data_IF_475525381352
#
_entry.id   IF_475525381352
#
_cell.length_a   1.000
_cell.length_b   1.000
_cell.length_c   1.000
_cell.angle_alpha   90.00
_cell.angle_beta   90.00
_cell.angle_gamma   90.00
#
_symmetry.space_group_name_H-M   'P 1'
#
loop_
_entity.id
_entity.type
_entity.pdbx_description
1 polymer ?
#
# COMPACT_ATOMS: atom_id res chain seq x y z
N UNK A 1 15.24 -18.23 -14.50
CA UNK A 1 15.93 -16.45 -14.65
C UNK A 1 14.69 -15.54 -13.25
N UNK A 2 15.72 -15.23 -12.78
CA UNK A 2 14.87 -14.16 -11.88
C UNK A 2 15.01 -12.71 -12.04
N UNK A 3 14.89 -12.22 -13.49
CA UNK A 3 14.62 -10.80 -13.44
C UNK A 3 13.08 -10.76 -14.28
N UNK A 4 12.34 -9.77 -13.59
CA UNK A 4 10.98 -9.38 -13.56
C UNK A 4 11.38 -7.98 -14.59
N UNK A 5 11.09 -7.66 -15.59
CA UNK A 5 10.67 -6.50 -16.43
C UNK A 5 9.07 -5.84 -16.54
N UNK A 6 9.26 -4.74 -15.69
CA UNK A 6 7.87 -3.97 -15.48
C UNK A 6 8.17 -3.06 -16.63
N UNK A 7 7.63 -2.88 -17.39
CA UNK A 7 6.99 -1.56 -18.21
C UNK A 7 5.48 -0.92 -17.78
N UNK A 8 6.09 0.50 -16.69
CA UNK A 8 4.55 1.05 -16.06
C UNK A 8 4.07 1.84 -17.52
N UNK A 9 2.92 2.31 -16.80
CA UNK A 9 2.13 2.93 -18.24
C UNK A 9 2.32 4.72 -16.84
N UNK A 10 2.69 6.26 -17.45
CA UNK A 10 2.60 6.75 -17.14
C UNK A 10 0.76 7.44 -17.54
N UNK A 11 0.36 7.80 -16.34
CA UNK A 11 -0.90 8.13 -15.87
C UNK A 11 -1.84 7.58 -15.15
N UNK A 12 -3.29 8.40 -14.77
CA UNK A 12 -4.36 7.92 -13.99
C UNK A 12 -4.96 6.48 -14.32
N UNK A 13 -5.24 6.08 -13.47
CA UNK A 13 -6.02 4.52 -13.77
C UNK A 13 -7.35 4.92 -14.77
N UNK A 14 -7.25 3.89 -15.52
CA UNK A 14 -8.74 4.48 -16.52
C UNK A 14 -10.01 4.06 -15.35
N UNK A 15 -10.90 5.10 -15.52
CA UNK A 15 -12.44 5.20 -15.06
C UNK A 15 -12.99 3.61 -15.48
N UNK A 16 -13.39 3.30 -14.03
CA UNK A 16 -13.98 2.23 -14.48
C UNK A 16 -13.29 0.87 -14.48
N UNK A 17 -11.78 1.11 -14.22
CA UNK A 17 -11.08 0.12 -14.61
C UNK A 17 -11.53 -1.16 -13.04
N UNK A 18 -10.95 -2.17 -13.86
CA UNK A 18 -11.35 -3.97 -12.51
C UNK A 18 -10.31 -4.12 -12.36
N UNK A 19 -9.65 -4.07 -10.80
CA UNK A 19 -9.01 -4.58 -10.40
C UNK A 19 -9.30 -6.45 -9.67
N UNK A 20 -8.72 -7.30 -10.35
CA UNK A 20 -9.27 -8.65 -9.82
C UNK A 20 -7.56 -9.15 -8.53
N UNK A 21 -8.13 -8.86 -7.32
CA UNK A 21 -7.07 -9.32 -6.53
C UNK A 21 -7.43 -10.59 -5.86
N UNK A 22 -8.21 -11.41 -6.40
CA UNK A 22 -8.01 -12.87 -5.64
C UNK A 22 -8.20 -12.81 -4.39
N UNK A 23 -7.14 -13.44 -3.88
CA UNK A 23 -6.92 -13.78 -2.06
C UNK A 23 -5.79 -12.74 -1.24
N UNK A 24 -5.31 -11.62 -2.40
CA UNK A 24 -4.50 -10.97 -1.95
C UNK A 24 -4.47 -9.74 -1.01
N UNK A 25 -4.90 -9.79 0.19
CA UNK A 25 -5.21 -8.47 0.91
C UNK A 25 -4.29 -7.43 0.54
N UNK A 26 -2.91 -7.53 0.44
CA UNK A 26 -2.15 -6.83 0.37
C UNK A 26 -2.32 -6.15 -1.18
N UNK A 27 -2.60 -6.58 -2.51
CA UNK A 27 -2.91 -6.38 -3.65
C UNK A 27 -3.96 -5.09 -3.25
N UNK A 28 -5.13 -5.71 -2.82
CA UNK A 28 -6.43 -5.05 -2.27
C UNK A 28 -6.09 -3.60 -1.71
N UNK A 29 -5.60 -4.07 -0.51
CA UNK A 29 -5.25 -2.74 0.06
C UNK A 29 -4.47 -1.35 -0.14
N UNK A 30 -3.19 -2.37 -0.43
CA UNK A 30 -2.29 -1.25 -1.39
C UNK A 30 -2.76 -0.21 -2.74
N UNK A 31 -3.78 -0.75 -3.30
CA UNK A 31 -3.98 -0.31 -4.74
C UNK A 31 -5.09 0.10 -4.77
N UNK A 32 -5.81 0.33 -3.84
CA UNK A 32 -7.07 1.23 -3.67
C UNK A 32 -6.69 2.64 -3.61
N UNK A 33 -5.76 3.67 -3.24
CA UNK A 33 -5.40 4.62 -3.39
C UNK A 33 -5.07 5.01 -4.60
N UNK A 34 -3.72 4.36 -5.01
CA UNK A 34 -3.44 4.69 -6.48
C UNK A 34 -4.58 4.14 -7.48
N UNK A 35 -5.16 3.88 -7.36
CA UNK A 35 -6.04 3.05 -8.33
C UNK A 35 -7.28 4.46 -8.42
N UNK A 36 -7.53 4.81 -7.11
CA UNK A 36 -8.47 6.44 -7.26
C UNK A 36 -8.12 7.64 -7.49
N UNK A 37 -6.53 7.77 -8.10
CA UNK A 37 -6.13 8.65 -9.10
C UNK A 37 -6.65 8.82 -10.20
N UNK A 38 -7.42 7.92 -10.75
CA UNK A 38 -8.29 7.90 -11.71
C UNK A 38 -9.53 8.58 -11.77
N UNK A 39 -10.34 8.17 -10.57
CA UNK A 39 -11.93 8.05 -10.35
C UNK A 39 -12.27 6.66 -10.01
N UNK A 40 -13.85 6.28 -10.70
CA UNK A 40 -14.36 5.04 -10.45
C UNK A 40 -13.43 3.63 -10.49
N UNK A 41 -13.45 3.00 -9.69
CA UNK A 41 -12.63 1.78 -9.70
C UNK A 41 -13.12 0.70 -8.63
N UNK A 42 -13.18 -0.88 -9.46
CA UNK A 42 -14.14 -2.04 -8.95
C UNK A 42 -12.95 -2.43 -8.53
N UNK A 43 -12.87 -3.34 -7.37
CA UNK A 43 -11.92 -4.31 -6.98
C UNK A 43 -12.51 -5.69 -6.27
N UNK A 44 -12.30 -6.66 -7.36
CA UNK A 44 -12.77 -8.32 -7.43
C UNK A 44 -11.89 -8.89 -6.16
N UNK A 45 -12.45 -10.00 -5.63
CA UNK A 45 -11.76 -10.66 -5.06
C UNK A 45 -12.74 -11.73 -4.28
N UNK A 46 -12.21 -12.76 -3.68
CA UNK A 46 -13.26 -14.01 -2.97
C UNK A 46 -13.96 -13.64 -1.95
N UNK A 47 -15.05 -13.65 -1.69
CA UNK A 47 -15.80 -14.02 -0.45
C UNK A 47 -15.01 -13.51 0.91
N UNK A 48 -14.06 -14.68 1.15
CA UNK A 48 -13.36 -14.76 2.37
C UNK A 48 -12.20 -13.02 2.33
N UNK A 49 -11.87 -12.99 1.32
CA UNK A 49 -11.06 -11.53 0.62
C UNK A 49 -11.94 -10.24 1.14
N UNK A 50 -13.03 -10.52 0.79
CA UNK A 50 -13.80 -8.97 0.81
C UNK A 50 -14.63 -9.02 2.24
N UNK A 51 -14.64 -10.04 2.69
CA UNK A 51 -15.11 -10.11 4.19
C UNK A 51 -14.02 -9.21 4.93
N UNK A 52 -12.72 -10.11 5.20
CA UNK A 52 -11.65 -9.16 5.60
C UNK A 52 -11.48 -7.83 5.65
N UNK A 53 -12.71 -7.15 4.64
CA UNK A 53 -13.30 -5.62 4.51
C UNK A 53 -11.74 -5.01 3.99
N UNK A 54 -12.03 -3.55 4.37
CA UNK A 54 -11.55 -2.64 3.68
C UNK A 54 -12.15 -1.06 4.81
N UNK A 55 -12.85 -1.25 5.77
CA UNK A 55 -13.42 -0.57 7.30
C UNK A 55 -12.58 0.79 7.37
N UNK A 56 -11.40 0.44 7.29
CA UNK A 56 -10.44 1.69 7.68
C UNK A 56 -10.72 2.64 6.33
N UNK A 57 -10.45 1.96 5.27
CA UNK A 57 -10.61 3.19 3.77
C UNK A 57 -12.16 3.79 3.70
N UNK A 58 -13.16 3.10 3.97
CA UNK A 58 -14.60 3.08 4.29
C UNK A 58 -14.74 4.43 4.87
N UNK A 59 -14.32 4.71 6.12
CA UNK A 59 -13.89 5.49 6.92
C UNK A 59 -13.50 7.02 6.12
N UNK A 60 -12.08 6.75 6.05
CA UNK A 60 -11.35 7.40 6.02
C UNK A 60 -11.52 8.44 4.59
N UNK A 61 -11.46 6.94 3.26
CA UNK A 61 -12.45 7.57 1.94
C UNK A 61 -13.58 8.39 1.86
N UNK A 62 -14.40 7.59 3.03
CA UNK A 62 -15.67 8.57 2.79
C UNK A 62 -15.89 10.09 3.20
N UNK A 63 -14.85 10.31 4.14
CA UNK A 63 -15.02 11.61 4.95
C UNK A 63 -14.63 12.33 3.88
N UNK A 64 -13.62 11.84 2.48
CA UNK A 64 -13.27 12.87 1.22
C UNK A 64 -14.21 12.59 0.32
N UNK A 65 -15.49 12.37 0.63
CA UNK A 65 -16.20 12.53 -0.47
C UNK A 65 -16.55 11.19 -1.13
N UNK A 66 -15.58 9.71 -1.12
CA UNK A 66 -15.76 9.08 -2.14
C UNK A 66 -16.67 7.95 -1.66
N UNK A 67 -17.64 7.46 -2.51
CA UNK A 67 -18.60 6.67 -2.52
C UNK A 67 -18.59 5.21 -2.40
N UNK A 68 -18.58 3.81 -1.86
CA UNK A 68 -18.39 2.73 -1.43
C UNK A 68 -19.07 2.38 -1.78
N UNK A 69 -19.42 1.03 -2.81
CA UNK A 69 -20.69 -0.01 -2.76
C UNK A 69 -19.72 -1.27 -3.02
N UNK A 70 -21.08 -2.41 -1.96
CA UNK A 70 -20.48 -3.56 -1.85
C UNK A 70 -20.94 -4.51 -2.60
N UNK A 71 -20.69 -5.28 -3.50
CA UNK A 71 -21.51 -6.42 -3.40
C UNK A 71 -20.87 -7.89 -3.50
N UNK A 72 -21.12 -9.11 -3.28
CA UNK A 72 -20.82 -10.12 -3.44
C UNK A 72 -19.72 -10.75 -4.02
N UNK A 73 -19.17 -10.33 -5.08
CA UNK A 73 -17.96 -10.22 -6.03
C UNK A 73 -16.89 -9.19 -6.07
N UNK A 74 -17.30 -7.68 -4.90
CA UNK A 74 -15.95 -7.09 -4.66
C UNK A 74 -16.91 -5.73 -4.09
N UNK A 75 -16.00 -4.72 -4.68
CA UNK A 75 -16.00 -3.34 -3.81
C UNK A 75 -15.77 -2.38 -4.91
N UNK A 76 -16.33 -1.60 -4.64
CA UNK A 76 -16.61 -0.33 -6.09
C UNK A 76 -16.82 1.13 -5.03
N UNK A 77 -15.86 2.09 -5.86
CA UNK A 77 -15.39 3.33 -5.45
C UNK A 77 -15.60 4.24 -6.28
N UNK A 78 -16.20 5.49 -5.85
CA UNK A 78 -16.48 6.04 -6.98
C UNK A 78 -16.39 7.48 -6.42
N UNK A 79 -15.34 8.54 -7.21
CA UNK A 79 -14.50 9.36 -6.65
C UNK A 79 -12.98 9.06 -6.96
N UNK A 80 -12.48 10.57 -6.46
CA UNK A 80 -10.87 10.55 -6.64
C UNK A 80 -10.43 10.86 -5.76
N UNK A 81 -9.31 9.98 -5.36
CA UNK A 81 -8.64 10.49 -4.25
C UNK A 81 -7.96 11.72 -4.30
N UNK A 82 -7.72 12.94 -3.03
CA UNK A 82 -7.83 14.42 -2.96
C UNK A 82 -6.16 14.48 -2.04
N UNK A 83 -5.38 15.32 -1.98
CA UNK A 83 -4.29 15.62 -1.09
C UNK A 83 -5.10 15.93 0.17
N UNK A 84 -4.21 16.17 1.16
CA UNK A 84 -4.63 16.85 2.45
C UNK A 84 -4.24 15.82 3.35
N UNK A 85 -5.02 16.25 4.55
CA UNK A 85 -4.82 15.30 6.15
C UNK A 85 -5.36 14.23 5.99
N UNK A 86 -4.86 12.60 6.55
CA UNK A 86 -5.22 12.06 6.47
C UNK A 86 -4.46 10.97 7.83
N UNK A 87 -5.88 10.86 8.79
CA UNK A 87 -6.00 10.49 10.11
C UNK A 87 -5.89 9.04 10.38
N UNK A 88 -5.12 7.97 10.88
CA UNK A 88 -5.60 6.87 11.03
C UNK A 88 -4.87 6.15 12.15
N UNK A 89 -5.50 5.11 13.06
CA UNK A 89 -5.46 4.36 13.99
C UNK A 89 -3.54 3.75 13.51
N UNK A 90 -2.98 3.41 14.62
CA UNK A 90 -1.58 2.66 14.18
C UNK A 90 -1.80 1.21 14.33
N UNK A 91 -2.81 0.90 15.41
CA UNK A 91 -3.18 -0.18 15.82
C UNK A 91 -4.05 -1.40 14.44
N UNK A 92 -3.79 -0.58 13.59
CA UNK A 92 -4.91 -1.41 12.22
C UNK A 92 -3.30 -1.87 11.34
N UNK A 93 -3.77 -2.31 10.60
CA UNK A 93 -2.76 -2.95 9.06
C UNK A 93 -2.04 -1.82 8.30
N UNK A 94 -0.57 -1.49 8.40
CA UNK A 94 0.26 -1.14 7.94
C UNK A 94 -0.26 -0.95 6.27
N UNK A 95 -0.52 -1.83 5.78
CA UNK A 95 -1.38 -1.83 4.70
C UNK A 95 -1.70 -0.42 4.04
N UNK A 96 -2.78 -0.41 4.97
CA UNK A 96 -3.45 0.91 4.86
C UNK A 96 -2.56 2.02 4.49
N UNK A 97 -1.81 2.44 5.24
CA UNK A 97 -0.95 3.46 5.28
C UNK A 97 0.32 3.34 4.28
N UNK A 98 0.51 1.97 3.91
CA UNK A 98 1.60 1.84 2.33
C UNK A 98 0.50 2.22 0.99
N UNK A 99 -0.64 2.06 1.06
CA UNK A 99 -1.49 2.40 0.13
C UNK A 99 -1.51 3.82 -0.36
N UNK A 100 -1.63 4.90 0.78
CA UNK A 100 -1.70 5.62 0.92
C UNK A 100 -0.43 6.64 0.39
N UNK A 101 0.07 6.31 1.13
CA UNK A 101 1.95 6.40 0.68
C UNK A 101 2.45 6.60 -0.75
N UNK A 102 2.04 4.98 -1.25
CA UNK A 102 1.91 5.41 -2.94
C UNK A 102 1.59 6.19 -3.90
N UNK A 103 0.23 6.70 -3.64
CA UNK A 103 -0.88 7.41 -4.42
C UNK A 103 -0.68 8.88 -3.75
N UNK A 104 -0.43 9.18 -2.73
CA UNK A 104 -0.28 10.89 -2.05
C UNK A 104 0.82 11.76 -2.89
N UNK A 105 1.94 11.02 -3.02
CA UNK A 105 3.08 11.55 -3.75
C UNK A 105 2.51 11.82 -5.54
N UNK A 106 1.88 11.01 -6.18
CA UNK A 106 1.00 11.46 -7.40
C UNK A 106 0.14 12.38 -7.51
N UNK A 107 -0.25 13.00 -6.37
CA UNK A 107 -1.74 14.28 -6.28
C UNK A 107 -0.89 15.57 -6.62
N UNK A 108 -1.63 16.77 -7.29
CA UNK A 108 -1.03 17.77 -7.46
C UNK A 108 -0.60 18.67 -6.00
N UNK A 109 -1.44 18.18 -5.22
CA UNK A 109 -1.10 19.13 -3.65
C UNK A 109 -0.50 18.19 -2.52
N UNK A 110 -0.03 18.83 -1.94
CA UNK A 110 1.05 17.66 -0.20
C UNK A 110 -0.36 17.33 0.47
N UNK A 111 0.09 16.21 0.92
CA UNK A 111 -0.74 15.41 2.18
C UNK A 111 0.08 15.05 3.16
N UNK A 112 -0.73 15.42 4.31
CA UNK A 112 -0.20 14.85 5.41
C UNK A 112 -0.57 13.77 5.93
N UNK A 113 -0.54 12.35 6.60
CA UNK A 113 -0.76 11.02 7.36
C UNK A 113 -0.35 11.19 9.22
N UNK A 114 -1.31 11.29 9.61
CA UNK A 114 -0.92 11.29 10.74
C UNK A 114 -1.33 9.96 11.41
N UNK A 115 -0.56 8.86 12.28
CA UNK A 115 -0.58 7.87 12.52
C UNK A 115 -0.71 7.61 14.11
N UNK A 116 -2.19 7.09 14.78
CA UNK A 116 -2.31 8.05 16.09
C UNK A 116 -1.94 6.26 16.78
N UNK A 117 -1.11 6.50 18.14
CA UNK A 117 -0.91 5.19 18.80
C UNK A 117 -1.93 4.65 19.68
N UNK A 118 -1.69 2.85 19.64
CA UNK A 118 -0.25 2.99 19.05
C UNK A 118 0.12 2.40 18.07
N UNK A 119 1.54 2.39 17.44
CA UNK A 119 1.45 2.37 16.26
C UNK A 119 2.12 1.07 16.34
N UNK A 120 1.82 -0.31 15.31
CA UNK A 120 1.47 -1.64 15.35
C UNK A 120 2.62 -1.54 14.15
N UNK A 121 2.66 -2.34 13.54
CA UNK A 121 3.94 -2.98 12.78
C UNK A 121 4.61 -1.40 11.43
N UNK A 122 5.42 -0.56 12.75
CA UNK A 122 5.78 0.42 12.14
C UNK A 122 6.85 -0.16 10.99
N UNK A 123 7.76 -0.99 11.55
CA UNK A 123 8.59 -1.11 10.39
C UNK A 123 8.67 -1.53 9.36
N UNK A 124 7.47 -1.96 8.68
CA UNK A 124 6.47 -2.24 7.38
C UNK A 124 6.63 -0.36 6.71
N UNK A 125 5.91 0.09 7.39
CA UNK A 125 5.77 1.42 7.25
C UNK A 125 7.33 2.17 6.92
N UNK A 126 8.09 1.76 7.62
CA UNK A 126 10.28 2.06 7.15
C UNK A 126 10.27 2.02 6.07
N UNK A 127 10.03 0.43 5.69
CA UNK A 127 10.44 -0.82 4.67
C UNK A 127 9.28 0.68 3.17
N UNK A 128 8.10 1.19 3.46
CA UNK A 128 7.21 1.62 2.14
C UNK A 128 8.24 2.59 1.59
N UNK A 129 8.76 3.25 3.31
CA UNK A 129 8.92 4.94 3.10
C UNK A 129 10.83 4.49 2.28
N UNK A 130 11.49 3.45 2.69
CA UNK A 130 12.85 3.16 2.35
C UNK A 130 12.36 3.12 0.74
N UNK A 131 11.80 2.16 0.38
CA UNK A 131 11.14 1.74 -1.07
C UNK A 131 10.93 2.84 -2.20
N UNK A 132 9.92 3.68 -1.42
CA UNK A 132 9.64 4.67 -2.79
C UNK A 132 10.53 6.05 -2.88
N UNK A 133 11.94 6.10 -1.35
CA UNK A 133 12.97 6.67 -1.33
C UNK A 133 14.00 6.43 -2.90
N UNK A 134 13.69 4.88 -3.18
CA UNK A 134 14.94 3.93 -4.17
C UNK A 134 14.05 4.42 -5.20
N UNK A 135 12.74 5.36 -5.63
CA UNK A 135 12.46 5.48 -6.69
C UNK A 135 12.27 6.50 -6.92
N UNK A 136 12.62 7.23 -6.24
CA UNK A 136 13.01 9.10 -6.70
C UNK A 136 11.69 9.88 -5.58
N UNK A 137 10.58 8.98 -4.73
CA UNK A 137 9.63 9.97 -3.74
C UNK A 137 10.14 9.88 -2.35
N UNK A 138 10.14 11.32 -2.43
CA UNK A 138 10.33 12.13 -1.34
C UNK A 138 9.52 11.95 0.07
N UNK A 139 9.50 11.30 1.16
CA UNK A 139 8.45 11.84 2.35
C UNK A 139 9.10 11.85 3.45
N UNK A 140 9.01 12.90 4.43
CA UNK A 140 9.33 13.34 5.81
C UNK A 140 8.60 12.81 7.23
N UNK A 141 9.27 12.29 7.82
CA UNK A 141 8.98 12.43 9.30
C UNK A 141 8.93 13.68 9.86
N UNK A 142 8.03 14.74 9.80
CA UNK A 142 8.52 15.95 10.56
C UNK A 142 8.42 15.70 12.61
N UNK A 143 6.73 15.15 12.43
CA UNK A 143 6.83 14.67 14.00
C UNK A 143 6.58 13.21 14.52
N UNK A 144 6.48 12.93 15.30
CA UNK A 144 6.67 10.87 15.49
C UNK A 144 5.51 10.66 15.04
N UNK A 145 5.46 9.37 13.69
CA UNK A 145 4.15 9.10 13.58
C UNK A 145 3.42 10.13 12.35
N UNK A 146 4.13 11.46 12.08
CA UNK A 146 3.72 12.18 11.18
C UNK A 146 4.46 12.35 9.96
N UNK A 147 3.96 11.87 8.87
CA UNK A 147 4.83 11.94 7.28
C UNK A 147 4.11 13.32 6.76
N UNK A 148 5.15 14.26 6.31
CA UNK A 148 4.39 15.36 5.27
C UNK A 148 5.04 14.16 3.55
N UNK A 149 3.62 14.53 3.56
CA UNK A 149 3.90 13.98 1.48
C UNK A 149 4.04 15.26 1.07
N UNK A 150 4.82 15.26 -0.01
CA UNK A 150 4.88 16.30 -0.93
C UNK A 150 3.74 15.92 -2.50
N UNK A 151 3.17 16.79 -2.78
CA UNK A 151 2.78 16.07 -4.03
C UNK A 151 3.19 16.71 -5.24
N UNK A 152 2.71 16.39 -6.27
CA UNK A 152 3.38 16.20 -7.86
C UNK A 152 4.34 15.60 -8.06
N UNK A 153 5.01 14.61 -7.43
CA UNK A 153 6.06 13.73 -7.83
C UNK A 153 5.35 12.79 -8.54
N UNK A 154 7.14 12.20 -9.10
CA UNK A 154 6.67 10.82 -9.89
C UNK A 154 7.82 9.99 -9.30
N UNK A 155 7.68 8.81 -10.07
CA UNK A 155 8.46 7.39 -9.66
C UNK A 155 9.18 7.37 -10.27
N UNK A 156 10.64 7.30 -10.25
CA UNK A 156 11.72 7.34 -11.66
C UNK A 156 11.68 5.70 -12.08
N UNK A 157 12.13 5.25 -13.05
CA UNK A 157 12.31 4.27 -13.50
C UNK A 157 13.90 3.99 -13.04
N UNK A 158 14.23 2.55 -12.59
CA UNK A 158 15.33 1.72 -12.52
C UNK A 158 15.68 0.72 -12.07
N UNK A 159 16.39 -0.22 -12.02
CA UNK A 159 16.96 -1.79 -11.74
C UNK A 159 17.00 -1.63 -10.22
N UNK A 160 16.32 -2.67 -9.82
CA UNK A 160 16.22 -3.23 -7.86
C UNK A 160 16.34 -4.09 -8.09
N UNK A 161 17.06 -4.63 -7.22
CA UNK A 161 16.80 -5.81 -6.62
C UNK A 161 16.24 -5.87 -5.36
N UNK A 162 15.53 -7.09 -5.43
CA UNK A 162 14.25 -7.93 -4.64
C UNK A 162 15.59 -8.49 -3.39
N UNK A 163 15.45 -7.72 -2.20
CA UNK A 163 15.95 -8.93 -1.38
C UNK A 163 15.42 -10.72 -1.11
N UNK A 164 15.67 -11.63 0.06
CA UNK A 164 14.82 -12.58 0.00
C UNK A 164 14.27 -12.50 1.16
N UNK A 165 12.83 -13.16 1.33
CA UNK A 165 11.83 -12.55 2.09
C UNK A 165 12.32 -13.37 3.53
N UNK A 166 12.25 -12.36 4.55
CA UNK A 166 12.99 -12.87 6.06
C UNK A 166 12.23 -13.44 6.71
N UNK A 167 10.62 -12.63 6.55
CA UNK A 167 9.75 -13.69 7.26
C UNK A 167 9.40 -14.76 6.72
N UNK A 168 9.74 -15.47 5.96
CA UNK A 168 9.54 -16.96 5.33
C UNK A 168 10.66 -17.57 5.70
N UNK A 169 12.02 -16.97 5.67
CA UNK A 169 13.59 -17.41 6.17
C UNK A 169 13.42 -17.41 7.53
N UNK A 170 12.98 -16.57 8.45
CA UNK A 170 12.76 -17.40 10.28
C UNK A 170 12.23 -18.25 10.35
N UNK A 171 11.59 -18.84 9.49
CA UNK A 171 10.64 -20.00 9.66
C UNK A 171 11.94 -21.22 9.53
N UNK A 172 12.51 -21.39 8.69
CA UNK A 172 13.57 -22.05 8.08
C UNK A 172 14.80 -22.14 9.30
N UNK A 173 15.02 -21.10 9.62
CA UNK A 173 16.09 -20.27 10.30
C UNK A 173 16.00 -20.72 11.87
N UNK A 174 14.52 -20.65 12.22
CA UNK A 174 13.87 -21.20 13.34
C UNK A 174 14.51 -23.03 13.68
N UNK A 175 14.02 -23.62 12.41
CA UNK A 175 14.48 -24.68 12.39
C UNK A 175 15.40 -25.49 12.69
N UNK A 176 16.41 -25.00 12.25
CA UNK A 176 17.75 -24.75 13.17
C UNK A 176 18.02 -24.82 14.20
N UNK A 177 17.68 -24.17 15.16
CA UNK A 177 17.34 -23.98 16.25
C UNK A 177 17.34 -25.05 17.20
N UNK A 178 16.68 -25.95 16.63
CA UNK A 178 16.12 -27.51 16.99
C UNK A 178 16.78 -28.04 16.64
N UNK A 179 17.64 -28.26 15.81
CA UNK A 179 18.75 -29.46 15.52
C UNK A 179 18.57 -29.57 13.83
N UNK A 180 17.91 -28.70 13.12
CA UNK A 180 17.78 -28.22 11.43
C UNK A 180 18.93 -28.00 10.91
N UNK A 181 19.69 -28.16 9.82
CA UNK A 181 20.48 -27.87 8.92
C UNK A 181 19.95 -27.21 7.89
N UNK A 182 19.41 -25.86 7.63
CA UNK A 182 18.72 -25.04 6.35
C UNK A 182 19.81 -24.03 6.13
N UNK A 183 20.22 -24.13 4.75
CA UNK A 183 20.78 -22.81 4.27
C UNK A 183 20.41 -21.88 3.81
N UNK A 184 19.79 -20.81 3.85
CA UNK A 184 19.23 -19.86 3.55
C UNK A 184 19.78 -19.04 2.73
N UNK A 185 19.49 -18.54 1.41
CA UNK A 185 20.32 -17.88 0.48
C UNK A 185 19.67 -16.62 -0.14
N UNK A 186 20.83 -15.34 -0.05
CA UNK A 186 20.07 -14.10 -0.65
C UNK A 186 18.38 -13.36 0.49
N UNK A 187 19.19 -13.74 1.18
CA UNK A 187 18.66 -12.55 2.34
C UNK A 187 19.65 -11.32 2.47
#
# INVERSE_FOLDING_TARGET
GDTVKICGKTGKTPEGAVLRCRESGSTLRFMIPPALTGGRVRFEGTPRLLERGVGIYEQLLGDKGIEIKKDSGGIEFFGALTAGEYVLRGDVSSQFITGLLFALPLLSGDSVIKILPPVESRAYIDITAAALGSFGIKIAEHEKNTFAVPGGQRYAAGDKTVEGDWSNAAALEAFNLIGGRVNVKGL
#
